data_IF_133049830443
#
_entry.id   IF_133049830443
#
_cell.length_a   1.000
_cell.length_b   1.000
_cell.length_c   1.000
_cell.angle_alpha   90.00
_cell.angle_beta   90.00
_cell.angle_gamma   90.00
#
_symmetry.space_group_name_H-M   'P 1'
#
loop_
_entity.id
_entity.type
_entity.pdbx_description
1 polymer ?
#
# COMPACT_ATOMS: atom_id res chain seq x y z
N UNK A 1 -18.29 -18.07 -48.56
CA UNK A 1 -17.71 -18.69 -47.30
C UNK A 1 -16.13 -18.93 -47.01
N UNK A 2 -15.89 -17.63 -46.83
CA UNK A 2 -13.96 -17.75 -46.96
C UNK A 2 -14.14 -17.91 -45.39
N UNK A 3 -12.96 -19.15 -44.80
CA UNK A 3 -12.51 -19.14 -43.83
C UNK A 3 -11.48 -18.27 -42.89
N UNK A 4 -10.96 -17.66 -41.77
CA UNK A 4 -10.01 -16.90 -41.71
C UNK A 4 -8.98 -17.60 -40.88
N UNK A 5 -7.95 -17.42 -41.59
CA UNK A 5 -6.54 -17.96 -40.57
C UNK A 5 -6.84 -17.81 -39.20
N UNK A 6 -6.52 -18.91 -38.69
CA UNK A 6 -6.17 -19.15 -37.00
C UNK A 6 -4.41 -18.02 -36.57
N UNK A 7 -4.69 -17.56 -36.13
CA UNK A 7 -3.73 -16.96 -35.47
C UNK A 7 -2.60 -17.48 -34.49
N UNK A 8 -1.58 -18.52 -35.09
CA UNK A 8 -0.42 -18.78 -34.21
C UNK A 8 0.18 -17.62 -33.33
N UNK A 9 -0.29 -18.49 -31.91
CA UNK A 9 0.53 -17.88 -30.77
C UNK A 9 2.00 -18.08 -31.21
N UNK A 10 2.72 -16.66 -31.61
CA UNK A 10 4.31 -17.05 -32.14
C UNK A 10 5.14 -16.66 -30.51
N UNK A 11 6.16 -17.50 -30.51
CA UNK A 11 7.09 -17.00 -29.01
C UNK A 11 7.68 -15.67 -29.27
N UNK A 12 8.14 -15.50 -28.01
CA UNK A 12 9.04 -14.15 -28.40
C UNK A 12 10.46 -13.93 -28.75
N UNK A 13 11.19 -13.61 -29.36
CA UNK A 13 12.71 -14.01 -30.48
C UNK A 13 13.26 -14.04 -28.87
N UNK A 14 14.62 -14.65 -29.52
CA UNK A 14 15.28 -14.83 -27.91
C UNK A 14 16.11 -13.66 -27.92
N UNK A 15 16.20 -12.95 -26.66
CA UNK A 15 16.68 -11.86 -26.07
C UNK A 15 16.11 -10.74 -25.88
N UNK A 16 14.47 -10.70 -25.80
CA UNK A 16 13.68 -9.72 -25.18
C UNK A 16 13.21 -9.95 -24.19
N UNK A 17 13.81 -9.42 -23.21
CA UNK A 17 13.05 -9.55 -21.63
C UNK A 17 11.33 -9.77 -21.67
N UNK A 18 10.51 -10.37 -21.20
CA UNK A 18 8.92 -9.91 -21.23
C UNK A 18 8.91 -8.41 -20.00
N UNK A 19 8.07 -7.64 -20.70
CA UNK A 19 7.77 -6.51 -19.87
C UNK A 19 6.57 -6.97 -19.15
N UNK A 20 5.89 -8.29 -19.36
CA UNK A 20 4.78 -8.30 -18.27
C UNK A 20 5.23 -9.47 -17.81
N UNK A 21 4.86 -9.43 -16.49
CA UNK A 21 4.91 -10.96 -16.04
C UNK A 21 3.67 -10.98 -15.25
N UNK A 22 3.35 -12.47 -15.40
CA UNK A 22 1.92 -12.15 -14.55
C UNK A 22 1.59 -13.76 -13.53
N UNK A 23 1.11 -13.88 -12.00
CA UNK A 23 0.95 -15.10 -11.16
C UNK A 23 -0.39 -14.85 -11.21
N UNK A 24 -1.00 -15.91 -11.03
CA UNK A 24 -2.12 -16.01 -11.33
C UNK A 24 -2.70 -17.00 -9.10
N UNK A 25 -3.18 -16.15 -8.38
CA UNK A 25 -3.38 -16.90 -7.25
C UNK A 25 -5.20 -17.83 -7.36
N UNK A 26 -5.08 -18.95 -6.64
CA UNK A 26 -6.42 -19.72 -6.28
C UNK A 26 -7.57 -18.86 -5.88
N UNK A 27 -7.60 -17.56 -5.45
CA UNK A 27 -8.50 -16.73 -5.56
C UNK A 27 -8.28 -14.86 -5.42
N UNK A 28 -9.40 -14.40 -4.96
CA UNK A 28 -9.50 -13.32 -5.40
C UNK A 28 -7.82 -12.43 -4.48
N UNK A 29 -6.84 -11.43 -4.72
CA UNK A 29 -6.32 -10.70 -4.38
C UNK A 29 -6.86 -9.77 -3.83
N UNK A 30 -6.70 -9.12 -2.43
CA UNK A 30 -7.11 -8.12 -1.76
C UNK A 30 -6.20 -6.97 -1.66
N UNK A 31 -4.68 -7.34 -1.44
CA UNK A 31 -4.10 -6.71 -1.04
C UNK A 31 -2.51 -6.98 -1.05
N UNK A 32 -0.96 -6.05 -1.29
CA UNK A 32 0.03 -6.49 -1.72
C UNK A 32 0.38 -5.75 -1.66
N UNK A 33 2.07 -6.20 -1.67
CA UNK A 33 2.99 -5.25 -1.60
C UNK A 33 4.48 -5.31 -2.05
N UNK A 34 5.42 -5.39 -2.53
CA UNK A 34 6.60 -5.50 -2.94
C UNK A 34 7.88 -5.53 -1.79
N UNK A 35 8.16 -6.40 -1.93
CA UNK A 35 9.35 -6.74 -1.14
C UNK A 35 10.23 -5.34 -1.51
N UNK A 36 11.08 -4.88 -0.30
CA UNK A 36 11.87 -4.00 -0.36
C UNK A 36 12.95 -4.56 0.11
N UNK A 37 13.55 -5.36 -0.05
CA UNK A 37 15.21 -6.09 0.41
C UNK A 37 15.89 -6.23 -0.85
N UNK A 38 17.05 -5.90 -0.91
CA UNK A 38 18.03 -5.54 -2.28
C UNK A 38 18.20 -7.39 -2.95
N UNK A 39 18.28 -7.82 -1.71
CA UNK A 39 18.88 -9.45 -1.96
C UNK A 39 17.62 -10.39 -2.53
N UNK A 40 16.44 -10.02 -2.36
CA UNK A 40 15.21 -10.23 -3.06
C UNK A 40 14.33 -9.67 -4.22
N UNK A 41 14.67 -9.51 -4.99
CA UNK A 41 14.05 -9.08 -6.31
C UNK A 41 13.13 -9.65 -6.22
N UNK A 42 12.04 -8.92 -7.51
CA UNK A 42 11.24 -9.70 -7.79
C UNK A 42 10.46 -10.00 -7.17
N UNK A 43 9.83 -10.38 -5.21
CA UNK A 43 9.53 -10.57 -4.44
C UNK A 43 7.93 -9.50 -3.76
N UNK A 44 7.07 -10.22 -3.93
CA UNK A 44 5.59 -10.00 -3.40
C UNK A 44 5.03 -10.42 -2.15
N UNK A 45 4.20 -10.29 -1.57
CA UNK A 45 3.04 -10.93 -0.55
C UNK A 45 1.97 -10.05 -0.99
N UNK A 46 1.25 -11.15 -1.40
CA UNK A 46 -0.37 -11.18 -1.43
C UNK A 46 -0.98 -11.81 -0.75
N UNK A 47 -2.18 -10.76 -0.52
CA UNK A 47 -3.47 -11.41 0.78
C UNK A 47 -4.38 -11.06 -0.03
N UNK A 48 -5.21 -12.57 0.27
CA UNK A 48 -6.29 -13.03 -0.29
C UNK A 48 -7.74 -12.47 0.19
N UNK A 49 -8.97 -12.62 -0.46
CA UNK A 49 -10.29 -11.86 -0.29
C UNK A 49 -11.13 -13.72 -0.33
N UNK A 50 -11.45 -14.37 0.99
CA UNK A 50 -12.44 -15.19 0.68
C UNK A 50 -12.79 -14.58 2.28
N UNK A 51 -14.30 -14.93 1.68
CA UNK A 51 -15.33 -14.77 2.57
C UNK A 51 -15.19 -15.15 4.06
N UNK A 52 -15.51 -16.86 3.98
CA UNK A 52 -15.14 -17.15 5.11
C UNK A 52 -13.78 -17.02 5.98
N UNK A 53 -13.64 -17.29 7.27
CA UNK A 53 -12.18 -17.27 8.15
C UNK A 53 -10.97 -18.18 8.00
N UNK A 54 -10.90 -18.54 6.88
CA UNK A 54 -9.69 -18.83 6.32
C UNK A 54 -8.86 -18.53 5.21
N UNK A 55 -8.45 -17.06 5.08
CA UNK A 55 -7.91 -16.33 4.28
C UNK A 55 -6.63 -16.63 4.64
N UNK A 56 -6.05 -16.01 3.40
CA UNK A 56 -4.11 -16.85 3.39
C UNK A 56 -3.50 -15.23 2.82
N UNK A 57 -2.54 -15.57 3.11
CA UNK A 57 -0.82 -14.31 2.95
C UNK A 57 -0.05 -15.53 2.01
N UNK A 58 0.27 -15.01 1.17
CA UNK A 58 1.39 -15.77 0.14
C UNK A 58 2.36 -14.95 -0.30
N UNK A 59 3.60 -15.32 -0.31
CA UNK A 59 4.95 -14.91 -0.84
C UNK A 59 4.77 -15.47 -2.37
N UNK A 60 5.54 -14.46 -3.15
CA UNK A 60 5.32 -14.75 -4.57
C UNK A 60 6.98 -14.27 -4.89
N UNK A 61 7.43 -14.76 -5.81
CA UNK A 61 8.89 -14.60 -6.33
C UNK A 61 8.93 -14.90 -7.98
N UNK A 62 9.50 -13.75 -8.13
CA UNK A 62 9.52 -14.65 -10.37
C UNK A 62 10.67 -15.13 -10.02
N UNK A 63 10.57 -16.06 -10.45
CA UNK A 63 11.76 -16.74 -10.97
C UNK A 63 12.57 -16.18 -12.19
N UNK A 64 13.74 -15.49 -12.77
CA UNK A 64 14.21 -14.89 -13.33
C UNK A 64 14.59 -15.53 -14.77
N UNK A 65 14.93 -17.27 -14.32
CA UNK A 65 15.35 -17.68 -15.63
C UNK A 65 14.27 -18.59 -16.42
N UNK A 66 13.56 -18.95 -15.59
CA UNK A 66 12.07 -19.84 -15.94
C UNK A 66 11.21 -18.45 -16.48
N UNK A 67 11.30 -17.33 -15.90
CA UNK A 67 10.31 -15.78 -16.21
C UNK A 67 8.82 -16.50 -15.85
N UNK A 68 8.60 -17.02 -15.12
CA UNK A 68 7.55 -17.57 -14.14
C UNK A 68 7.38 -17.21 -12.69
N UNK A 69 6.18 -16.65 -12.33
CA UNK A 69 6.02 -16.84 -10.47
C UNK A 69 5.95 -18.22 -9.97
N UNK A 70 6.68 -18.06 -8.55
CA UNK A 70 6.65 -19.49 -7.96
C UNK A 70 5.83 -18.78 -6.54
N UNK A 71 5.21 -19.31 -5.51
CA UNK A 71 5.08 -19.46 -4.44
C UNK A 71 6.17 -19.71 -3.56
N UNK A 72 6.33 -18.78 -2.86
CA UNK A 72 7.80 -19.67 -2.18
C UNK A 72 7.27 -19.62 -0.21
N UNK A 73 6.23 -19.37 -0.21
CA UNK A 73 5.83 -19.47 1.29
C UNK A 73 3.96 -18.59 1.35
N UNK A 74 3.37 -20.03 2.56
CA UNK A 74 1.97 -19.62 2.49
C UNK A 74 1.50 -19.32 3.85
N UNK A 75 0.94 -18.82 4.47
CA UNK A 75 0.32 -19.13 5.84
C UNK A 75 -1.15 -18.46 5.92
N UNK A 76 -1.71 -19.48 7.21
CA UNK A 76 -3.12 -18.47 7.43
C UNK A 76 -3.21 -17.20 8.02
N UNK A 77 -4.18 -16.47 7.69
CA UNK A 77 -4.80 -15.22 8.11
C UNK A 77 -6.35 -15.34 8.44
N UNK A 78 -6.48 -14.92 9.45
CA UNK A 78 -8.18 -15.06 10.02
C UNK A 78 -8.88 -14.11 9.20
N UNK A 79 -8.35 -13.14 8.47
CA UNK A 79 -9.59 -12.34 7.74
C UNK A 79 -9.17 -11.76 6.45
N UNK A 80 -9.59 -11.15 5.49
CA UNK A 80 -8.68 -10.36 4.66
C UNK A 80 -8.23 -9.57 4.88
N UNK A 81 -6.81 -9.71 4.84
CA UNK A 81 -5.99 -8.55 4.70
C UNK A 81 -5.95 -7.54 4.44
N UNK A 82 -6.64 -6.08 5.55
CA UNK A 82 -6.87 -4.77 4.99
C UNK A 82 -5.41 -4.13 4.21
N UNK A 83 -4.61 -3.96 4.45
CA UNK A 83 -3.03 -3.55 3.68
C UNK A 83 -2.11 -4.87 4.35
N UNK A 84 -1.15 -4.79 3.64
CA UNK A 84 0.10 -5.81 4.12
C UNK A 84 1.34 -4.87 3.70
N UNK A 85 2.68 -4.91 4.20
CA UNK A 85 3.45 -4.00 4.09
C UNK A 85 4.70 -4.80 4.33
N UNK A 86 6.22 -4.51 3.55
CA UNK A 86 7.39 -4.98 4.28
C UNK A 86 7.85 -4.16 5.27
N UNK A 87 8.65 -4.64 5.78
CA UNK A 87 9.34 -3.49 6.79
C UNK A 87 10.34 -2.83 5.19
N UNK A 88 10.66 -1.47 5.84
CA UNK A 88 10.80 -0.38 5.13
C UNK A 88 12.40 -0.44 4.95
N UNK A 89 13.32 -1.40 5.15
CA UNK A 89 14.64 -2.04 5.19
C UNK A 89 15.39 -1.68 4.05
N UNK A 90 15.68 -1.11 3.35
CA UNK A 90 16.22 -0.76 1.83
C UNK A 90 17.94 -1.56 2.28
N UNK A 91 18.42 -1.71 3.13
CA UNK A 91 20.38 -1.87 3.60
C UNK A 91 19.71 -3.21 3.65
N UNK A 92 18.52 -4.11 4.46
CA UNK A 92 18.48 -5.44 5.09
C UNK A 92 19.58 -6.01 6.47
N UNK A 93 19.11 -4.49 7.42
CA UNK A 93 19.96 -4.96 8.70
C UNK A 93 18.90 -5.82 9.88
N UNK A 94 17.38 -5.11 9.33
CA UNK A 94 16.62 -5.86 9.97
C UNK A 94 16.16 -7.11 9.99
N UNK A 95 15.31 -7.69 10.51
CA UNK A 95 15.09 -8.93 9.99
C UNK A 95 13.99 -8.95 9.08
N UNK A 96 13.90 -9.71 8.23
CA UNK A 96 12.80 -9.86 7.22
C UNK A 96 11.47 -9.93 7.38
N UNK A 97 11.36 -8.81 7.52
CA UNK A 97 9.60 -8.59 8.26
C UNK A 97 8.53 -8.51 7.48
N UNK A 98 7.26 -8.89 7.82
CA UNK A 98 6.32 -8.61 7.21
C UNK A 98 5.14 -8.14 7.73
N UNK A 99 4.06 -7.34 7.89
CA UNK A 99 3.13 -6.80 8.36
C UNK A 99 2.00 -6.57 8.09
N UNK A 100 0.69 -6.93 8.46
CA UNK A 100 -0.65 -7.74 7.73
C UNK A 100 -1.66 -6.74 8.91
N UNK A 101 -2.49 -6.11 8.50
CA UNK A 101 -3.64 -5.58 9.13
C UNK A 101 -4.97 -6.16 8.87
N UNK A 102 -5.87 -6.32 9.75
CA UNK A 102 -6.98 -7.08 9.47
C UNK A 102 -7.64 -6.61 10.88
N UNK A 103 -8.44 -7.75 11.57
CA UNK A 103 -8.40 -7.51 13.25
C UNK A 103 -7.54 -6.89 13.81
N UNK A 104 -6.19 -7.68 13.75
CA UNK A 104 -5.48 -7.40 14.73
C UNK A 104 -4.08 -6.78 13.92
N UNK A 105 -3.22 -5.89 14.24
CA UNK A 105 -1.95 -5.76 13.35
C UNK A 105 -0.98 -7.21 13.96
N UNK A 106 -0.81 -7.34 12.62
CA UNK A 106 0.18 -9.12 12.78
C UNK A 106 1.75 -8.22 11.78
N UNK A 107 3.08 -8.71 13.00
CA UNK A 107 4.38 -9.08 12.23
C UNK A 107 4.56 -10.38 12.21
N UNK A 108 5.11 -10.47 10.88
CA UNK A 108 5.09 -12.12 10.70
C UNK A 108 6.99 -11.85 9.88
N UNK A 109 7.80 -13.01 10.39
CA UNK A 109 9.39 -13.20 10.00
C UNK A 109 9.15 -13.94 8.81
N UNK A 110 9.44 -13.48 7.56
CA UNK A 110 9.79 -14.49 6.41
C UNK A 110 10.92 -14.89 6.99
N UNK A 111 11.16 -16.46 6.30
CA UNK A 111 11.77 -17.26 6.31
C UNK A 111 12.05 -17.68 4.93
N UNK A 112 13.32 -17.75 4.28
CA UNK A 112 13.03 -18.56 2.59
C UNK A 112 12.04 -19.47 2.28
N UNK A 113 11.81 -20.36 3.15
CA UNK A 113 10.65 -21.67 2.69
C UNK A 113 9.34 -21.18 3.51
N UNK A 114 9.32 -20.20 5.17
CA UNK A 114 8.72 -20.39 5.44
C UNK A 114 8.23 -19.22 6.40
N UNK A 115 6.94 -18.60 6.86
CA UNK A 115 6.97 -17.72 7.69
C UNK A 115 6.12 -17.59 8.40
N UNK A 116 6.53 -16.80 9.96
CA UNK A 116 6.50 -17.38 11.06
C UNK A 116 5.81 -16.24 11.50
N UNK A 117 4.69 -16.11 12.61
CA UNK A 117 4.11 -14.82 13.36
C UNK A 117 5.22 -14.68 14.78
N UNK A 118 5.91 -13.56 14.62
CA UNK A 118 7.00 -12.81 15.43
C UNK A 118 6.01 -11.99 16.43
N UNK A 119 5.27 -11.32 16.18
CA UNK A 119 4.64 -10.36 16.83
C UNK A 119 3.13 -10.26 16.82
N UNK A 120 2.38 -10.18 17.48
CA UNK A 120 0.56 -9.50 17.25
C UNK A 120 0.50 -8.23 18.36
N UNK A 121 0.28 -7.36 17.53
CA UNK A 121 -0.10 -6.15 18.00
C UNK A 121 -1.49 -6.08 18.48
N UNK A 122 -1.75 -6.06 20.12
CA UNK A 122 -3.17 -5.49 20.22
C UNK A 122 -3.32 -4.78 21.65
N UNK A 123 -4.20 -3.90 21.45
CA UNK A 123 -4.27 -2.84 22.20
C UNK A 123 -5.26 -3.54 23.62
N UNK A 124 -6.29 -4.29 23.27
CA UNK A 124 -7.25 -4.89 23.95
C UNK A 124 -7.15 -6.19 25.08
N UNK A 125 -6.51 -6.25 26.29
CA UNK A 125 -6.21 -7.01 27.17
C UNK A 125 -7.53 -7.27 27.67
N UNK A 126 -8.44 -6.60 27.47
CA UNK A 126 -9.64 -6.98 28.80
C UNK A 126 -11.08 -7.26 27.84
N UNK A 127 -11.04 -7.30 26.72
CA UNK A 127 -12.39 -7.75 26.23
C UNK A 127 -12.04 -8.01 24.95
N UNK A 128 -13.10 -9.25 24.56
CA UNK A 128 -12.66 -10.67 23.56
C UNK A 128 -12.80 -9.56 22.03
N UNK A 129 -13.28 -7.86 21.98
CA UNK A 129 -13.97 -7.54 20.81
C UNK A 129 -13.12 -6.33 20.24
N UNK A 130 -12.54 -6.15 19.24
CA UNK A 130 -11.73 -5.05 19.02
C UNK A 130 -12.00 -4.86 17.87
N UNK A 131 -12.36 -3.58 17.59
CA UNK A 131 -12.68 -2.60 16.55
C UNK A 131 -11.56 -3.16 15.51
N UNK A 132 -11.60 -3.45 13.99
CA UNK A 132 -11.02 -4.02 12.95
C UNK A 132 -9.83 -3.03 12.34
N UNK A 133 -8.99 -2.92 11.76
CA UNK A 133 -7.89 -2.16 11.22
C UNK A 133 -8.43 -1.81 10.11
N UNK A 134 -8.76 -0.72 9.76
CA UNK A 134 -8.34 -0.11 8.04
C UNK A 134 -7.97 -0.25 7.18
N UNK A 135 -6.42 0.56 8.16
CA UNK A 135 -5.28 0.37 7.29
C UNK A 135 -4.05 0.97 8.26
N UNK A 136 -2.70 0.07 7.98
CA UNK A 136 -1.71 0.63 8.38
C UNK A 136 -0.46 1.66 7.73
N UNK A 137 0.25 2.12 8.35
CA UNK A 137 1.72 2.65 7.20
C UNK A 137 2.69 2.36 8.36
N UNK A 138 3.96 1.93 7.46
CA UNK A 138 5.34 1.54 8.71
C UNK A 138 5.98 2.43 8.38
N UNK A 139 6.53 3.22 9.40
CA UNK A 139 7.57 4.80 9.19
C UNK A 139 8.71 4.47 8.52
N UNK A 140 9.03 5.07 7.32
CA UNK A 140 10.46 4.82 6.74
C UNK A 140 11.18 4.99 7.14
N UNK A 141 11.66 6.02 8.05
CA UNK A 141 12.76 6.61 8.49
C UNK A 141 13.07 6.07 9.97
N UNK A 142 12.28 5.61 10.69
CA UNK A 142 12.24 5.15 11.86
C UNK A 142 11.51 3.73 11.65
N UNK A 143 11.71 2.00 11.21
CA UNK A 143 11.72 0.65 10.91
C UNK A 143 10.86 0.77 11.99
N UNK A 144 10.92 1.19 13.61
CA UNK A 144 10.81 0.67 14.92
C UNK A 144 8.75 1.46 14.75
N UNK A 145 8.91 2.07 13.93
CA UNK A 145 7.46 2.51 14.23
C UNK A 145 6.09 2.18 13.04
N UNK A 146 5.08 1.65 13.82
CA UNK A 146 4.36 1.52 12.70
C UNK A 146 2.81 2.46 13.22
N UNK A 147 2.14 2.78 12.31
CA UNK A 147 0.68 3.66 12.76
C UNK A 147 -0.43 2.69 12.00
N UNK A 148 -1.55 2.38 13.06
CA UNK A 148 -2.50 1.91 12.30
C UNK A 148 -3.86 2.57 12.32
N UNK A 149 -4.51 2.67 11.30
CA UNK A 149 -6.24 3.25 11.66
C UNK A 149 -7.25 2.17 11.68
N UNK A 150 -8.40 2.77 12.45
CA UNK A 150 -9.59 1.69 12.84
C UNK A 150 -11.05 2.45 12.56
N UNK A 151 -12.04 1.34 12.77
CA UNK A 151 -13.19 2.09 12.16
C UNK A 151 -13.83 2.76 13.96
N UNK A 152 -13.26 2.14 14.75
CA UNK A 152 -13.13 3.15 16.28
C UNK A 152 -12.86 4.48 16.41
N UNK A 153 -12.72 5.12 15.42
CA UNK A 153 -12.37 6.61 15.16
C UNK A 153 -10.67 6.93 15.65
N UNK A 154 -10.18 5.90 15.70
CA UNK A 154 -9.04 6.00 16.88
C UNK A 154 -7.89 5.81 15.48
N UNK A 155 -6.06 6.58 15.90
CA UNK A 155 -5.38 6.14 15.05
C UNK A 155 -4.50 5.48 16.10
N UNK A 156 -3.94 4.14 15.96
CA UNK A 156 -2.78 3.80 17.20
C UNK A 156 -1.41 4.29 16.62
N UNK A 157 -0.29 4.36 17.39
CA UNK A 157 0.96 4.10 17.00
C UNK A 157 1.72 3.16 17.75
N UNK A 158 2.48 2.72 17.42
CA UNK A 158 3.39 1.32 17.65
C UNK A 158 4.48 1.13 17.82
N UNK A 159 5.40 0.92 18.66
CA UNK A 159 7.07 1.08 18.99
C UNK A 159 7.06 -0.68 18.89
N UNK A 160 8.28 -0.84 18.02
CA UNK A 160 8.47 -2.32 17.88
C UNK A 160 9.75 -2.34 18.50
N UNK A 161 10.26 -3.04 19.22
CA UNK A 161 11.66 -3.87 19.26
C UNK A 161 12.21 -5.17 18.81
N UNK A 162 12.43 -4.53 17.66
CA UNK A 162 13.43 -5.24 17.25
C UNK A 162 14.83 -6.00 17.69
N UNK A 163 14.96 -6.69 18.32
CA UNK A 163 16.15 -7.37 19.04
C UNK A 163 17.40 -7.49 17.87
N UNK A 164 18.35 -6.92 18.01
CA UNK A 164 19.35 -7.54 17.47
C UNK A 164 19.77 -8.68 17.90
N UNK A 165 20.53 -9.49 16.74
CA UNK A 165 20.55 -11.14 17.30
C UNK A 165 21.80 -11.31 18.08
N UNK A 166 21.63 -10.83 19.20
CA UNK A 166 22.55 -11.34 20.40
C UNK A 166 21.90 -12.31 20.95
N UNK A 167 22.45 -13.60 20.63
CA UNK A 167 21.91 -15.05 21.06
C UNK A 167 20.20 -15.51 21.22
N UNK A 168 20.24 -16.86 21.58
CA UNK A 168 19.00 -17.68 21.37
C UNK A 168 18.38 -17.14 21.94
N UNK A 169 17.30 -16.34 21.48
CA UNK A 169 16.02 -16.05 21.76
C UNK A 169 14.81 -15.94 21.28
N UNK A 170 13.71 -16.60 21.31
CA UNK A 170 12.90 -17.05 20.48
C UNK A 170 11.51 -16.68 19.76
N UNK A 171 11.29 -15.45 20.24
CA UNK A 171 10.85 -14.14 19.76
C UNK A 171 11.92 -12.94 19.97
N UNK A 172 11.92 -12.54 18.74
CA UNK A 172 13.08 -10.90 18.62
C UNK A 172 12.55 -10.52 18.09
N UNK A 173 10.98 -9.96 18.19
CA UNK A 173 10.20 -8.81 17.59
C UNK A 173 9.40 -8.48 18.53
N UNK A 174 9.33 -7.51 19.86
CA UNK A 174 8.30 -7.28 20.78
C UNK A 174 7.41 -5.98 20.18
N UNK A 175 6.53 -5.55 20.57
CA UNK A 175 5.79 -4.32 20.19
C UNK A 175 5.01 -3.68 21.72
N UNK A 176 4.73 -2.65 21.45
CA UNK A 176 3.61 -1.50 22.23
C UNK A 176 3.00 -1.00 22.01
N UNK A 177 1.74 -0.09 22.73
CA UNK A 177 1.35 0.97 22.51
C UNK A 177 2.05 2.01 22.83
N UNK A 178 2.24 2.88 21.90
CA UNK A 178 3.16 4.20 21.98
C UNK A 178 2.27 4.94 22.47
N UNK A 179 1.70 5.49 21.70
CA UNK A 179 0.07 6.44 21.99
C UNK A 179 -0.95 5.79 21.12
N UNK A 180 -2.03 6.43 21.50
CA UNK A 180 -3.46 6.35 20.81
C UNK A 180 -4.73 7.39 20.60
N UNK A 181 -4.40 7.91 19.98
CA UNK A 181 -5.53 8.83 19.84
C UNK A 181 -6.99 8.71 19.15
N UNK A 182 -8.05 9.94 19.58
CA UNK A 182 -8.69 10.01 18.60
C UNK A 182 -8.35 10.85 17.13
N UNK A 183 -8.86 10.48 16.11
CA UNK A 183 -7.74 11.03 15.12
C UNK A 183 -9.01 11.90 14.43
N UNK A 184 -10.19 11.18 13.96
CA UNK A 184 -11.38 11.66 13.29
C UNK A 184 -12.50 11.52 14.30
N UNK A 185 -14.02 12.82 13.71
CA UNK A 185 -14.95 12.11 14.37
C UNK A 185 -15.87 11.12 14.00
N UNK A 186 -15.38 10.11 13.31
CA UNK A 186 -16.26 8.81 12.52
C UNK A 186 -14.82 8.13 11.96
N UNK A 187 -15.10 7.22 11.26
CA UNK A 187 -14.43 6.29 10.96
C UNK A 187 -12.76 6.18 10.39
N UNK A 188 -12.17 6.10 10.80
CA UNK A 188 -10.85 6.51 9.76
C UNK A 188 -10.24 5.48 9.27
N UNK A 189 -9.85 5.31 7.80
CA UNK A 189 -9.96 4.59 6.99
C UNK A 189 -8.56 4.27 6.43
N UNK A 190 -7.46 5.30 6.19
CA UNK A 190 -6.13 5.39 6.06
C UNK A 190 -5.25 5.74 6.74
N UNK A 191 -4.01 6.00 7.09
CA UNK A 191 -3.04 6.25 7.87
C UNK A 191 -1.44 6.46 6.45
N UNK A 192 -0.87 7.29 7.08
CA UNK A 192 0.57 7.69 6.67
C UNK A 192 1.49 8.71 6.92
N UNK A 193 2.63 7.66 7.02
CA UNK A 193 3.64 8.27 7.54
C UNK A 193 4.12 9.87 6.33
N UNK A 194 4.36 11.29 6.90
CA UNK A 194 5.49 11.41 6.35
C UNK A 194 6.75 11.83 6.36
N UNK A 195 7.34 11.81 5.14
CA UNK A 195 8.94 12.09 5.69
C UNK A 195 9.26 13.68 5.47
N UNK A 196 8.49 14.72 5.71
CA UNK A 196 8.70 15.88 6.28
C UNK A 196 9.08 15.85 7.87
N UNK A 197 9.99 16.88 7.98
CA UNK A 197 10.29 17.51 9.20
C UNK A 197 11.62 16.16 9.81
N UNK A 198 11.94 15.34 8.65
CA UNK A 198 13.01 14.62 9.42
C UNK A 198 11.87 13.02 9.28
N UNK A 199 10.90 13.32 9.33
CA UNK A 199 9.88 11.90 9.11
C UNK A 199 9.39 10.65 9.92
N UNK A 200 10.12 11.06 11.54
CA UNK A 200 9.39 10.47 11.89
C UNK A 200 8.69 10.67 13.16
N UNK A 201 7.93 11.63 13.09
CA UNK A 201 6.98 12.45 14.23
C UNK A 201 6.02 12.97 13.29
N UNK A 202 5.53 12.66 12.31
CA UNK A 202 4.54 13.19 11.27
C UNK A 202 3.97 12.41 10.74
N UNK A 203 2.56 12.22 10.62
CA UNK A 203 1.54 11.28 9.71
C UNK A 203 0.66 12.49 9.51
N UNK A 204 -0.53 11.72 8.28
CA UNK A 204 -1.52 11.76 8.41
C UNK A 204 -2.90 11.59 8.21
N UNK A 205 -3.60 11.14 8.37
CA UNK A 205 -5.35 10.10 8.19
C UNK A 205 -6.42 10.99 7.66
N UNK A 206 -7.16 9.98 7.24
CA UNK A 206 -8.31 10.42 6.42
C UNK A 206 -9.55 9.21 6.87
N UNK A 207 -11.07 10.04 6.86
CA UNK A 207 -12.02 9.50 7.58
C UNK A 207 -13.26 9.45 6.29
N UNK A 208 -14.18 9.40 7.40
CA UNK A 208 -15.54 8.75 6.56
C UNK A 208 -16.25 10.41 7.10
N UNK A 209 -15.54 11.11 8.01
CA UNK A 209 -16.02 12.73 8.25
C UNK A 209 -15.41 13.94 6.66
N UNK A 210 -14.77 13.42 5.98
CA UNK A 210 -14.16 13.80 4.62
C UNK A 210 -13.40 14.64 4.90
N UNK A 211 -12.50 14.78 6.00
CA UNK A 211 -11.38 15.17 6.17
C UNK A 211 -9.64 14.71 6.23
N UNK A 212 -9.02 15.37 5.49
CA UNK A 212 -7.47 14.68 5.59
C UNK A 212 -6.76 15.63 7.13
N UNK A 213 -6.26 14.59 7.89
CA UNK A 213 -5.87 15.70 9.05
C UNK A 213 -4.22 15.27 9.35
N UNK A 214 -3.39 16.21 9.66
CA UNK A 214 -2.50 16.21 9.91
C UNK A 214 -1.80 16.16 11.13
N UNK A 215 -0.85 15.04 12.03
CA UNK A 215 -0.69 15.22 13.30
C UNK A 215 0.89 15.05 13.54
N UNK A 216 1.45 15.51 14.92
CA UNK A 216 3.35 15.75 15.05
C UNK A 216 3.31 14.99 16.08
N UNK A 217 3.55 14.01 16.16
CA UNK A 217 3.53 12.76 17.32
C UNK A 217 4.03 13.62 18.94
N UNK A 218 4.97 14.92 18.62
CA UNK A 218 5.36 15.33 19.69
C UNK A 218 4.41 16.40 20.34
N UNK A 219 3.53 16.70 19.81
CA UNK A 219 2.31 17.23 19.61
C UNK A 219 1.03 17.50 19.60
N UNK A 220 0.73 15.72 19.73
CA UNK A 220 -0.68 15.37 19.65
C UNK A 220 -1.90 15.85 20.29
N UNK A 221 -1.92 17.01 20.99
CA UNK A 221 -2.73 17.61 21.24
C UNK A 221 -3.68 19.04 20.44
N UNK A 222 -2.67 18.66 19.23
CA UNK A 222 -3.51 19.57 18.44
C UNK A 222 -3.14 18.87 16.61
N UNK A 223 -3.91 18.95 16.05
CA UNK A 223 -4.09 18.48 14.74
C UNK A 223 -4.33 19.26 13.61
N UNK A 224 -3.92 19.67 12.32
CA UNK A 224 -4.15 20.68 11.38
C UNK A 224 -5.23 19.66 10.34
N UNK A 225 -6.06 20.17 9.96
CA UNK A 225 -7.07 19.91 9.28
C UNK A 225 -6.05 20.18 7.69
N UNK A 226 -5.80 19.21 7.07
CA UNK A 226 -4.95 19.99 5.53
C UNK A 226 -6.32 19.93 3.99
N UNK A 227 -6.81 19.14 4.72
CA UNK A 227 -8.20 19.20 3.37
C UNK A 227 -9.47 18.68 3.85
N UNK A 228 -10.41 19.67 3.36
CA UNK A 228 -11.95 19.01 3.72
C UNK A 228 -13.04 19.02 2.79
N UNK A 229 -13.38 17.85 2.05
CA UNK A 229 -14.42 17.44 1.13
C UNK A 229 -15.60 18.58 1.14
N UNK A 230 -15.83 19.71 0.20
CA UNK A 230 -16.88 20.57 0.52
C UNK A 230 -18.47 19.38 0.39
N UNK A 231 -18.56 18.71 0.03
CA UNK A 231 -19.95 17.64 0.22
C UNK A 231 -19.39 16.61 0.98
N UNK A 232 -18.80 16.90 2.37
CA UNK A 232 -18.21 15.64 3.30
C UNK A 232 -18.41 14.29 2.89
N UNK A 233 -17.99 13.92 1.47
CA UNK A 233 -17.79 12.62 1.22
C UNK A 233 -16.67 11.81 2.06
N UNK A 234 -16.57 10.90 2.14
CA UNK A 234 -15.86 10.11 3.05
C UNK A 234 -14.67 9.75 2.16
N UNK A 235 -13.35 9.91 2.59
CA UNK A 235 -11.80 10.10 2.16
C UNK A 235 -11.23 8.54 2.20
N UNK A 236 -10.97 8.12 1.23
CA UNK A 236 -10.70 6.36 1.36
C UNK A 236 -9.33 6.35 1.81
N UNK A 237 -8.69 6.77 0.85
CA UNK A 237 -6.85 6.30 0.86
C UNK A 237 -5.72 7.87 0.78
N UNK A 238 -4.65 7.40 1.33
CA UNK A 238 -3.50 8.75 1.64
C UNK A 238 -2.27 8.06 0.67
N UNK A 239 -2.01 8.87 0.09
CA UNK A 239 -0.21 8.43 -0.39
C UNK A 239 0.66 9.81 -0.50
N UNK A 240 1.30 9.69 0.35
CA UNK A 240 2.58 10.64 0.21
C UNK A 240 3.59 10.64 -0.56
N UNK A 241 3.90 11.25 -1.73
CA UNK A 241 4.96 11.72 -2.67
C UNK A 241 6.46 11.58 -1.39
N UNK A 242 6.65 10.24 -1.91
CA UNK A 242 8.17 9.75 -0.94
C UNK A 242 9.50 11.09 -1.78
N UNK A 243 9.33 11.53 -2.44
CA UNK A 243 10.58 12.43 -3.60
C UNK A 243 10.07 13.66 -2.78
N UNK A 244 9.07 14.49 -2.58
CA UNK A 244 8.49 15.88 -2.12
C UNK A 244 7.55 15.43 -1.24
N UNK A 245 7.86 15.50 -0.10
CA UNK A 245 7.09 15.41 1.13
C UNK A 245 6.11 16.58 1.52
N UNK A 246 5.99 17.68 0.73
CA UNK A 246 5.06 18.80 0.57
C UNK A 246 3.90 18.08 -0.20
N UNK A 247 4.08 16.86 -0.73
CA UNK A 247 2.96 16.60 -1.28
C UNK A 247 1.71 15.63 -1.75
N UNK A 248 0.81 15.13 -1.06
CA UNK A 248 0.09 14.53 -0.75
C UNK A 248 -1.29 14.16 -1.84
N UNK A 249 -1.82 12.97 -2.11
CA UNK A 249 -2.60 12.03 -2.74
C UNK A 249 -4.02 11.46 -1.67
N UNK A 250 -4.88 12.20 -2.38
CA UNK A 250 -6.57 11.37 -1.61
C UNK A 250 -7.25 11.12 -2.77
N UNK A 251 -8.77 10.32 -2.55
CA UNK A 251 -9.68 10.03 -3.10
C UNK A 251 -10.63 9.60 -2.00
N UNK A 252 -11.87 10.70 -2.42
CA UNK A 252 -12.96 10.28 -1.93
C UNK A 252 -13.97 8.83 -2.43
N UNK A 253 -14.59 8.68 -1.60
CA UNK A 253 -15.62 7.30 -1.67
C UNK A 253 -16.47 7.75 -3.17
N UNK A 254 -16.17 7.07 -3.89
CA UNK A 254 -17.02 6.57 -5.81
C UNK A 254 -16.60 7.44 -6.22
N UNK A 255 -15.66 8.53 -5.61
CA UNK A 255 -15.11 9.39 -6.80
C UNK A 255 -14.34 9.21 -8.19
N UNK A 256 -14.18 9.28 -9.09
CA UNK A 256 -13.36 9.17 -10.37
C UNK A 256 -12.41 10.28 -10.77
N UNK A 257 -12.26 11.07 -9.59
CA UNK A 257 -10.81 11.85 -9.44
C UNK A 257 -9.74 11.74 -8.66
N UNK A 258 -8.94 11.54 -8.54
CA UNK A 258 -7.84 12.22 -7.68
C UNK A 258 -7.19 13.43 -6.92
N UNK A 259 -7.33 13.81 -5.92
CA UNK A 259 -6.73 15.35 -5.28
C UNK A 259 -5.79 15.10 -4.81
N UNK A 260 -4.85 16.12 -5.43
CA UNK A 260 -3.64 16.49 -5.11
C UNK A 260 -3.57 17.50 -4.03
N UNK A 261 -2.91 17.39 -2.99
CA UNK A 261 -2.58 18.79 -2.25
C UNK A 261 -1.28 18.81 -1.96
N UNK A 262 -1.50 20.32 -1.56
CA UNK A 262 0.42 20.63 -1.32
C UNK A 262 0.03 21.39 0.50
N UNK A 263 0.33 20.64 1.68
CA UNK A 263 0.72 20.65 3.40
C UNK A 263 0.69 21.68 3.89
N UNK A 264 1.51 22.70 2.67
CA UNK A 264 1.88 24.00 3.41
C UNK A 264 0.75 25.13 2.89
N UNK A 265 -0.24 24.67 1.64
CA UNK A 265 -1.42 25.56 1.41
C UNK A 265 -2.54 24.80 1.57
N UNK A 266 -2.98 24.45 3.07
CA UNK A 266 -4.20 24.05 4.03
C UNK A 266 -5.59 24.50 2.63
N UNK A 267 -6.39 23.36 2.86
CA UNK A 267 -8.03 23.54 2.67
C UNK A 267 -8.09 23.93 1.08
N UNK A 268 -6.91 24.27 -0.23
CA UNK A 268 -6.95 23.98 -1.32
C UNK A 268 -6.44 22.94 -2.37
N UNK A 269 -6.73 22.34 -2.70
CA UNK A 269 -5.85 21.63 -3.41
C UNK A 269 -5.80 21.83 -4.86
N UNK A 270 -4.53 21.67 -5.28
CA UNK A 270 -3.43 22.50 -5.95
C UNK A 270 -3.69 21.63 -7.37
N UNK A 271 -4.08 19.99 -7.48
CA UNK A 271 -4.40 19.66 -8.31
C UNK A 271 -5.82 18.69 -8.67
N UNK A 272 -6.51 18.25 -9.64
CA UNK A 272 -7.42 17.55 -9.57
C UNK A 272 -6.88 16.02 -10.52
N UNK A 273 -6.91 14.99 -10.74
CA UNK A 273 -6.44 14.29 -11.75
C UNK A 273 -7.74 13.63 -12.31
N UNK A 274 -8.52 14.16 -13.69
CA UNK A 274 -10.00 13.44 -13.57
C UNK A 274 -9.69 12.79 -15.37
N UNK A 275 -9.41 11.78 -15.52
CA UNK A 275 -10.04 10.68 -16.77
C UNK A 275 -10.43 9.38 -16.71
N UNK A 276 -10.27 8.65 -15.54
CA UNK A 276 -11.11 7.52 -14.97
C UNK A 276 -12.37 8.13 -15.38
N UNK A 277 -13.27 6.35 -15.59
CA UNK A 277 -14.53 6.14 -16.17
C UNK A 277 -15.31 5.50 -15.09
N UNK A 278 -14.45 5.48 -13.73
CA UNK A 278 -15.11 4.64 -12.77
C UNK A 278 -14.53 4.85 -11.50
N UNK A 279 -15.08 4.85 -10.30
CA UNK A 279 -14.30 5.25 -9.39
C UNK A 279 -12.96 4.58 -8.61
N UNK A 280 -11.92 5.30 -9.10
CA UNK A 280 -10.72 4.92 -8.13
C UNK A 280 -10.64 4.21 -6.78
N UNK A 281 -9.96 3.05 -7.07
CA UNK A 281 -9.37 2.29 -5.76
C UNK A 281 -8.06 2.45 -5.16
N UNK A 282 -7.03 2.81 -5.93
CA UNK A 282 -6.03 2.57 -5.51
C UNK A 282 -4.86 3.77 -6.28
N UNK A 283 -4.20 4.61 -5.55
CA UNK A 283 -3.18 5.75 -5.77
C UNK A 283 -1.36 5.11 -5.42
N UNK A 284 -0.48 5.21 -6.02
CA UNK A 284 1.05 4.92 -5.94
C UNK A 284 2.14 5.72 -6.70
N UNK A 285 3.01 6.98 -5.59
CA UNK A 285 3.49 7.84 -5.95
C UNK A 285 5.10 6.75 -6.81
N UNK A 286 5.30 7.36 -8.09
CA UNK A 286 6.44 6.50 -8.23
C UNK A 286 8.04 6.76 -7.41
N UNK A 287 8.65 5.85 -6.77
CA UNK A 287 9.70 6.30 -6.26
C UNK A 287 10.87 7.07 -6.84
N UNK A 288 11.04 7.08 -7.96
CA UNK A 288 12.46 7.86 -8.60
C UNK A 288 11.90 8.87 -9.51
N UNK A 289 10.56 9.57 -8.80
CA UNK A 289 10.32 10.89 -9.52
C UNK A 289 9.59 11.36 -8.64
N UNK A 290 9.17 13.31 -8.22
CA UNK A 290 8.44 13.88 -7.87
C UNK A 290 7.17 14.17 -8.35
N UNK A 291 7.00 13.90 -9.51
CA UNK A 291 6.50 14.42 -10.52
C UNK A 291 5.53 13.61 -10.75
N UNK A 292 5.41 11.92 -10.73
CA UNK A 292 4.86 10.79 -11.53
C UNK A 292 4.04 9.84 -9.99
N UNK A 293 2.80 9.86 -10.67
CA UNK A 293 1.78 9.40 -9.66
C UNK A 293 1.05 8.32 -10.72
N UNK A 294 1.21 7.00 -10.38
CA UNK A 294 -0.20 6.36 -10.57
C UNK A 294 -1.27 6.02 -9.86
N UNK A 295 -2.17 5.86 -10.44
CA UNK A 295 -4.10 5.18 -10.43
C UNK A 295 -4.20 4.53 -10.72
N UNK A 296 -5.03 3.74 -10.27
CA UNK A 296 -5.89 2.60 -10.49
C UNK A 296 -7.32 2.42 -10.07
N UNK A 297 -8.71 2.08 -10.80
CA UNK A 297 -9.68 2.18 -10.59
C UNK A 297 -10.69 0.63 -11.43
N UNK A 298 -11.96 1.10 -11.11
CA UNK A 298 -13.02 0.05 -11.51
C UNK A 298 -13.21 -0.09 -13.30
N UNK A 299 -12.86 1.34 -14.24
CA UNK A 299 -12.44 1.24 -15.10
C UNK A 299 -11.39 0.21 -15.86
N UNK A 300 -11.05 -0.66 -14.90
CA UNK A 300 -10.11 -1.58 -15.47
C UNK A 300 -8.61 -0.52 -16.11
N UNK A 301 -8.44 0.62 -15.90
CA UNK A 301 -7.23 1.41 -15.88
C UNK A 301 -6.40 1.64 -14.98
N UNK A 302 -4.75 1.22 -15.11
CA UNK A 302 -4.24 2.04 -14.24
C UNK A 302 -3.56 2.89 -15.42
N UNK A 303 -3.38 4.55 -14.70
CA UNK A 303 -3.32 5.91 -15.51
C UNK A 303 -2.13 5.99 -14.68
N UNK A 304 -1.07 6.98 -15.66
CA UNK A 304 0.32 7.38 -14.88
C UNK A 304 0.67 8.88 -15.16
N UNK A 305 0.69 10.08 -14.62
CA UNK A 305 0.11 11.25 -14.51
C UNK A 305 1.50 11.94 -14.40
N UNK A 306 1.99 12.83 -15.23
CA UNK A 306 3.06 13.37 -14.93
C UNK A 306 2.36 15.02 -14.19
N UNK A 307 2.23 15.47 -13.28
CA UNK A 307 2.32 16.16 -12.43
C UNK A 307 3.20 17.58 -12.33
N UNK A 308 4.33 17.71 -12.94
CA UNK A 308 5.11 18.42 -13.46
C UNK A 308 4.88 20.42 -13.79
N UNK A 309 3.67 20.31 -14.26
CA UNK A 309 3.14 21.60 -14.61
C UNK A 309 2.43 22.01 -13.45
N UNK A 310 2.30 21.75 -12.35
CA UNK A 310 0.96 22.07 -11.81
C UNK A 310 2.00 23.63 -11.52
N UNK A 311 0.86 25.14 -10.88
CA UNK A 311 -1.15 24.40 -11.13
C UNK A 311 -1.95 24.40 -11.93
N UNK A 312 -0.85 24.27 -13.36
CA UNK A 312 -1.86 24.21 -14.12
C UNK A 312 -2.46 22.92 -14.66
N UNK A 313 -3.92 23.02 -14.85
CA UNK A 313 -4.53 22.01 -15.37
C UNK A 313 -4.05 20.41 -15.88
N UNK A 314 -4.09 19.36 -15.63
CA UNK A 314 -3.31 17.99 -15.99
C UNK A 314 -4.35 17.02 -16.92
N UNK A 315 -4.49 17.35 -18.44
CA UNK A 315 -5.59 17.27 -18.46
C UNK A 315 -5.71 15.56 -19.28
N UNK A 316 -4.75 15.21 -19.67
CA UNK A 316 -4.19 13.82 -20.00
C UNK A 316 -2.99 13.06 -19.09
N UNK A 317 -3.20 11.67 -19.04
CA UNK A 317 -2.58 10.88 -18.29
C UNK A 317 -1.31 10.89 -19.30
N UNK A 318 0.04 10.09 -19.07
CA UNK A 318 1.46 10.09 -19.96
C UNK A 318 1.34 8.94 -19.95
N UNK A 319 0.70 7.60 -19.52
CA UNK A 319 0.65 6.19 -19.51
C UNK A 319 -0.86 5.67 -19.27
N UNK A 320 -1.34 4.64 -20.32
CA UNK A 320 -2.41 3.99 -19.62
C UNK A 320 -2.27 2.52 -19.82
N UNK A 321 -2.92 1.97 -18.81
CA UNK A 321 -2.75 0.15 -18.98
C UNK A 321 -4.23 0.10 -19.06
N UNK A 322 -4.72 -0.91 -19.68
CA UNK A 322 -5.77 -1.96 -19.05
C UNK A 322 -5.84 -3.00 -19.30
N UNK A 323 -6.56 -3.44 -18.12
CA UNK A 323 -6.38 -4.64 -17.20
C UNK A 323 -7.63 -5.76 -17.99
N UNK A 324 -7.57 -7.17 -17.17
CA UNK A 324 -8.60 -7.35 -17.73
C UNK A 324 -9.93 -7.62 -16.42
N UNK A 325 -9.90 -6.69 -15.62
CA UNK A 325 -11.12 -6.48 -14.53
C UNK A 325 -10.51 -5.29 -13.15
N UNK A 326 -11.44 -5.15 -12.52
CA UNK A 326 -11.47 -3.95 -11.99
C UNK A 326 -9.85 -4.03 -10.94
N UNK A 327 -8.81 -2.55 -11.11
CA UNK A 327 -7.75 -2.88 -10.17
C UNK A 327 -7.64 -2.39 -8.77
N UNK A 328 -7.67 -3.39 -8.12
CA UNK A 328 -7.76 -2.78 -7.10
C UNK A 328 -6.90 -2.33 -6.26
N UNK A 329 -5.75 -3.22 -6.59
CA UNK A 329 -4.36 -2.76 -5.69
C UNK A 329 -2.94 -2.06 -6.91
N UNK A 330 -2.49 -1.31 -6.70
CA UNK A 330 -1.41 -0.79 -7.64
C UNK A 330 -0.14 -0.44 -6.63
N UNK A 331 1.02 -0.75 -6.99
CA UNK A 331 2.48 -0.13 -5.75
C UNK A 331 3.22 -0.20 -6.95
N UNK A 332 3.99 0.78 -7.00
CA UNK A 332 5.29 1.00 -7.84
C UNK A 332 6.41 0.18 -6.38
N UNK A 333 7.68 -0.34 -6.98
CA UNK A 333 8.56 -1.51 -6.88
C UNK A 333 9.71 0.18 -6.39
N UNK A 334 9.92 0.29 -5.31
CA UNK A 334 10.93 1.17 -4.46
C UNK A 334 12.50 0.51 -4.70
N UNK A 335 12.36 -0.61 -5.18
CA UNK A 335 13.95 -1.56 -5.36
C UNK A 335 14.39 -2.15 -6.91
N UNK A 336 13.04 -1.45 -7.72
CA UNK A 336 13.00 -1.76 -8.91
C UNK A 336 12.11 -0.54 -9.62
N UNK A 337 12.23 0.70 -9.69
CA UNK A 337 11.48 1.82 -10.15
C UNK A 337 10.65 2.01 -11.44
N UNK A 338 11.72 1.29 -12.38
CA UNK A 338 11.09 0.92 -13.50
C UNK A 338 9.75 -0.29 -13.61
N UNK A 339 9.65 -0.90 -12.61
CA UNK A 339 8.35 -2.26 -12.40
C UNK A 339 7.28 -1.40 -11.41
N UNK A 340 6.15 -1.43 -11.92
CA UNK A 340 4.82 -1.46 -11.07
C UNK A 340 4.16 -2.69 -10.95
N UNK A 341 3.59 -3.16 -9.99
CA UNK A 341 2.51 -4.38 -9.59
C UNK A 341 1.20 -3.64 -9.68
N UNK A 342 0.08 -4.42 -10.51
CA UNK A 342 -1.15 -4.00 -10.50
C UNK A 342 -2.18 -5.50 -10.11
N UNK A 343 -3.03 -5.64 -9.20
CA UNK A 343 -3.71 -6.80 -8.41
C UNK A 343 -5.09 -6.36 -8.89
N UNK A 344 -5.42 -7.17 -10.01
CA UNK A 344 -7.13 -7.46 -9.88
C UNK A 344 -7.73 -9.22 -10.05
N UNK A 345 -8.91 -9.19 -9.96
CA UNK A 345 -9.38 -10.53 -9.55
C UNK A 345 -8.69 -11.64 -8.91
N UNK A 346 -7.96 -12.25 -8.96
CA UNK A 346 -7.22 -13.56 -9.02
C UNK A 346 -5.89 -12.88 -9.57
N UNK A 347 -5.44 -12.46 -10.05
CA UNK A 347 -4.37 -11.87 -10.94
C UNK A 347 -3.24 -10.65 -10.47
N UNK A 348 -1.96 -11.40 -10.12
CA UNK A 348 -1.30 -10.12 -9.91
C UNK A 348 -0.16 -9.86 -11.60
N UNK A 349 -0.11 -8.54 -11.90
CA UNK A 349 0.39 -8.48 -12.89
C UNK A 349 1.93 -7.40 -12.28
N UNK A 350 2.80 -7.72 -13.23
CA UNK A 350 3.93 -7.00 -12.83
C UNK A 350 4.57 -6.43 -13.98
N UNK A 351 4.32 -4.63 -14.39
CA UNK A 351 4.56 -4.27 -15.63
C UNK A 351 5.54 -3.28 -15.55
N UNK A 352 6.27 -3.74 -16.74
CA UNK A 352 7.48 -1.94 -16.81
C UNK A 352 6.64 -1.17 -17.54
N UNK A 353 7.53 -0.24 -16.91
CA UNK A 353 7.28 1.18 -17.10
C UNK A 353 7.68 2.37 -17.73
#
# INVERSE_FOLDING_TARGET
MSTLPTAVNSAPPPGKRKEIYKYEAAWNIYSMNWSVRPDKRFRLAVGSFVEEYNNKVQIVSLDEETSDFAARSTFDHPYPTTKIMWIPDSKGVFPDLLATSGDYLRVWRAIDTETRLECLLNNNKNSDFCAPLTSFDWNEVDPNLLGTSSIDTTCTIWGLETGQVLGRVHQLVSGHVKTQLIAHDKEVYDIAFSRAGGGRDMFASVGADGSVRMFDLRHLEHSTIIYEDPQHHPLLRLAWNKQDPNYLATMAMDAMEVIILDVRVPCTPVARLNNHKACVNFISWAPHSSCHICTAADDHQALIWDIQQMPRAIEDPILAYTASGEINQVQWSTTQPDWIAIGYNNCLEILRV
#
